data_IF_429228783140
#
_entry.id   IF_429228783140
#
_cell.length_a   1.000
_cell.length_b   1.000
_cell.length_c   1.000
_cell.angle_alpha   90.00
_cell.angle_beta   90.00
_cell.angle_gamma   90.00
#
_symmetry.space_group_name_H-M   'P 1'
#
loop_
_entity.id
_entity.type
_entity.pdbx_description
1 polymer ?
#
# COMPACT_ATOMS: atom_id res chain seq x y z
N UNK A 1 -35.98 40.16 -55.11
CA UNK A 1 -36.05 40.01 -53.64
C UNK A 1 -35.40 38.88 -52.88
N UNK A 2 -33.88 39.29 -52.17
CA UNK A 2 -33.51 38.08 -52.18
C UNK A 2 -32.71 38.76 -50.51
N UNK A 3 -33.20 38.58 -49.55
CA UNK A 3 -32.69 39.51 -48.41
C UNK A 3 -31.32 38.59 -47.68
N UNK A 4 -30.70 39.51 -47.64
CA UNK A 4 -29.08 39.35 -47.45
C UNK A 4 -29.05 39.51 -46.12
N UNK A 5 -28.58 38.46 -45.16
CA UNK A 5 -28.82 38.32 -44.33
C UNK A 5 -27.90 38.63 -43.19
N UNK A 6 -26.95 39.88 -43.24
CA UNK A 6 -26.13 40.43 -42.38
C UNK A 6 -25.69 39.85 -41.28
N UNK A 7 -24.74 38.82 -40.81
CA UNK A 7 -23.78 38.22 -39.67
C UNK A 7 -24.03 39.51 -38.65
N UNK A 8 -24.45 39.97 -37.70
CA UNK A 8 -24.12 41.32 -36.76
C UNK A 8 -22.46 40.56 -36.61
N UNK A 9 -21.66 41.07 -36.78
CA UNK A 9 -20.08 41.16 -36.12
C UNK A 9 -20.43 41.82 -34.56
N UNK A 10 -20.83 40.78 -33.30
CA UNK A 10 -20.60 41.56 -32.60
C UNK A 10 -18.90 41.66 -31.79
N UNK A 11 -18.62 43.20 -32.12
CA UNK A 11 -17.51 43.18 -30.98
C UNK A 11 -17.51 42.54 -29.87
N UNK A 12 -16.84 41.61 -29.65
CA UNK A 12 -16.37 40.25 -28.27
C UNK A 12 -15.17 41.01 -27.84
N UNK A 13 -15.18 41.23 -26.53
CA UNK A 13 -14.28 41.44 -25.79
C UNK A 13 -13.38 40.02 -25.99
N UNK A 14 -11.96 40.07 -26.18
CA UNK A 14 -11.07 38.87 -26.23
C UNK A 14 -11.58 37.61 -24.64
N UNK A 15 -11.66 36.60 -24.33
CA UNK A 15 -12.04 36.25 -23.08
C UNK A 15 -10.54 36.34 -22.44
N UNK A 16 -10.01 36.12 -21.09
CA UNK A 16 -9.06 36.21 -20.27
C UNK A 16 -9.56 34.78 -20.06
N UNK A 17 -8.28 34.01 -19.62
CA UNK A 17 -8.58 32.72 -19.36
C UNK A 17 -7.75 32.95 -17.80
N UNK A 18 -9.00 32.32 -17.17
CA UNK A 18 -9.10 31.97 -15.96
C UNK A 18 -8.33 30.71 -14.80
N UNK A 19 -7.18 30.22 -14.54
CA UNK A 19 -6.65 29.14 -14.24
C UNK A 19 -7.08 28.68 -12.55
N UNK A 20 -7.77 27.81 -12.15
CA UNK A 20 -8.04 27.41 -10.83
C UNK A 20 -7.54 26.22 -10.79
N UNK A 21 -6.99 25.98 -9.96
CA UNK A 21 -6.18 24.00 -9.40
C UNK A 21 -7.43 23.71 -7.79
N UNK A 22 -7.70 22.02 -8.44
CA UNK A 22 -8.64 21.72 -7.11
C UNK A 22 -7.87 20.65 -6.78
N UNK A 23 -8.37 20.29 -6.12
CA UNK A 23 -7.55 18.69 -5.13
C UNK A 23 -8.99 18.02 -5.58
N UNK A 24 -8.75 16.56 -5.66
CA UNK A 24 -9.59 15.69 -6.23
C UNK A 24 -10.43 15.74 -7.10
N UNK A 25 -10.01 14.49 -7.89
CA UNK A 25 -10.67 14.32 -9.57
C UNK A 25 -11.83 13.01 -9.53
N UNK A 26 -12.50 12.64 -9.86
CA UNK A 26 -13.50 11.91 -10.64
C UNK A 26 -14.61 11.89 -9.24
N UNK A 27 -15.24 12.28 -8.12
CA UNK A 27 -16.19 12.06 -7.10
C UNK A 27 -17.20 12.78 -7.77
N UNK A 28 -18.40 12.52 -7.42
CA UNK A 28 -19.34 13.25 -7.94
C UNK A 28 -19.35 14.80 -7.46
N UNK A 29 -18.73 14.93 -6.34
CA UNK A 29 -19.31 16.57 -5.60
C UNK A 29 -17.77 17.32 -5.96
N UNK A 30 -17.03 16.86 -6.90
CA UNK A 30 -15.94 17.58 -7.94
C UNK A 30 -16.56 18.01 -8.91
N UNK A 31 -17.64 17.13 -9.57
CA UNK A 31 -18.40 17.34 -10.86
C UNK A 31 -18.99 18.35 -10.66
N UNK A 32 -19.98 18.57 -9.28
CA UNK A 32 -20.76 19.21 -9.29
C UNK A 32 -20.21 20.82 -8.71
N UNK A 33 -19.41 20.65 -8.36
CA UNK A 33 -18.20 22.06 -8.21
C UNK A 33 -18.05 22.76 -8.92
N UNK A 34 -17.25 21.61 -10.19
CA UNK A 34 -16.85 22.40 -11.76
C UNK A 34 -17.96 22.96 -12.32
N UNK A 35 -19.27 22.55 -12.17
CA UNK A 35 -20.34 23.05 -12.72
C UNK A 35 -20.96 24.09 -12.41
N UNK A 36 -21.06 23.86 -10.94
CA UNK A 36 -20.94 25.63 -10.51
C UNK A 36 -20.38 26.71 -10.46
N UNK A 37 -19.03 25.91 -10.47
CA UNK A 37 -17.83 27.38 -10.79
C UNK A 37 -18.01 27.85 -12.19
N UNK A 38 -18.06 26.85 -12.74
CA UNK A 38 -18.24 27.61 -14.35
C UNK A 38 -19.27 28.27 -14.48
N UNK A 39 -20.60 27.55 -14.50
CA UNK A 39 -21.76 28.65 -14.67
C UNK A 39 -21.98 29.74 -13.93
N UNK A 40 -21.20 29.71 -12.54
CA UNK A 40 -21.16 31.21 -11.81
C UNK A 40 -20.15 32.18 -12.23
N UNK A 41 -18.72 31.60 -13.02
CA UNK A 41 -17.74 32.71 -13.73
C UNK A 41 -18.61 32.94 -15.02
N UNK A 42 -19.02 32.18 -15.48
CA UNK A 42 -19.67 32.93 -16.95
C UNK A 42 -20.76 33.83 -16.73
N UNK A 43 -21.64 33.53 -15.80
CA UNK A 43 -22.55 34.39 -15.35
C UNK A 43 -22.25 35.84 -14.48
N UNK A 44 -20.82 35.96 -14.06
CA UNK A 44 -20.24 37.64 -13.46
C UNK A 44 -19.36 37.80 -14.67
N UNK A 45 -18.44 37.27 -15.38
CA UNK A 45 -17.37 37.69 -15.76
C UNK A 45 -17.84 36.82 -17.70
N UNK A 46 -18.59 38.09 -18.29
CA UNK A 46 -17.97 37.71 -19.73
C UNK A 46 -17.35 37.55 -20.43
N UNK A 47 -16.20 38.16 -20.04
CA UNK A 47 -15.28 38.56 -20.77
C UNK A 47 -14.06 37.03 -20.01
N UNK A 48 -14.23 35.96 -19.14
CA UNK A 48 -13.23 35.64 -18.46
C UNK A 48 -13.84 33.96 -18.95
N UNK A 49 -13.10 33.32 -18.84
CA UNK A 49 -12.92 31.68 -19.22
C UNK A 49 -12.18 31.06 -18.36
N UNK A 50 -12.87 30.23 -17.57
CA UNK A 50 -12.05 29.28 -16.29
C UNK A 50 -11.70 27.98 -17.09
N UNK A 51 -10.67 27.39 -16.65
CA UNK A 51 -10.09 26.52 -16.95
C UNK A 51 -9.57 25.82 -15.46
N UNK A 52 -9.84 24.84 -15.09
CA UNK A 52 -9.88 23.88 -14.25
C UNK A 52 -8.61 22.90 -14.32
N UNK A 53 -7.90 22.77 -12.90
CA UNK A 53 -7.40 21.56 -13.63
C UNK A 53 -7.41 20.77 -12.06
N UNK A 54 -7.55 19.57 -12.11
CA UNK A 54 -7.13 18.76 -11.20
C UNK A 54 -6.44 18.17 -10.70
N UNK A 55 -5.82 18.20 -9.28
CA UNK A 55 -4.47 17.34 -8.91
C UNK A 55 -5.19 16.32 -7.87
N UNK A 56 -4.85 15.29 -7.87
CA UNK A 56 -4.75 14.09 -6.72
C UNK A 56 -3.88 13.60 -6.47
N UNK A 57 -3.55 14.04 -5.08
CA UNK A 57 -1.94 13.40 -4.19
C UNK A 57 -2.52 12.22 -3.57
N UNK A 58 -1.32 10.95 -4.01
CA UNK A 58 -1.84 9.63 -3.35
C UNK A 58 -1.45 9.94 -1.89
N UNK A 59 -2.85 9.77 -0.78
CA UNK A 59 -2.76 9.73 1.02
C UNK A 59 -2.11 8.80 1.02
N UNK A 60 -1.24 7.47 0.75
CA UNK A 60 -0.99 6.49 1.15
C UNK A 60 0.63 5.72 0.79
N UNK A 61 1.63 6.37 1.74
CA UNK A 61 2.61 5.64 1.88
C UNK A 61 2.06 4.25 1.62
N UNK A 62 3.07 3.36 1.26
CA UNK A 62 2.90 1.58 1.12
C UNK A 62 3.26 1.19 2.68
N UNK A 63 3.25 2.10 3.92
CA UNK A 63 3.24 1.67 4.88
C UNK A 63 2.62 1.61 6.11
N UNK A 64 1.07 1.43 5.46
CA UNK A 64 -0.37 0.90 6.33
C UNK A 64 -0.51 -0.89 6.55
N UNK A 65 1.01 -1.42 6.78
CA UNK A 65 0.68 -2.40 7.31
C UNK A 65 1.51 -2.62 8.64
N UNK A 66 0.84 -2.75 9.18
CA UNK A 66 1.59 -2.57 11.15
C UNK A 66 2.89 -3.87 10.45
N UNK A 67 3.83 -3.06 11.11
CA UNK A 67 5.43 -4.03 11.43
C UNK A 67 4.84 -5.35 12.22
N UNK A 68 4.17 -6.35 11.90
CA UNK A 68 3.76 -7.31 12.62
C UNK A 68 5.20 -8.42 13.22
N UNK A 69 5.24 -8.02 14.70
CA UNK A 69 6.36 -8.79 15.41
C UNK A 69 6.95 -10.05 14.35
N UNK A 70 8.11 -10.38 14.42
CA UNK A 70 8.54 -11.54 13.64
C UNK A 70 8.05 -12.69 13.90
N UNK A 71 7.45 -13.09 15.20
CA UNK A 71 7.26 -13.39 15.75
C UNK A 71 5.37 -14.21 15.72
N UNK A 72 5.03 -13.57 14.87
CA UNK A 72 3.43 -13.15 14.38
C UNK A 72 3.41 -13.97 12.61
N UNK A 73 4.87 -14.37 12.15
CA UNK A 73 4.96 -14.54 10.45
C UNK A 73 4.65 -16.37 10.79
N UNK A 74 3.52 -16.49 9.84
CA UNK A 74 3.35 -18.41 9.28
C UNK A 74 3.67 -17.80 7.78
N UNK A 75 3.96 -19.18 6.81
CA UNK A 75 4.64 -18.94 5.56
C UNK A 75 6.07 -18.94 5.57
N UNK A 76 6.84 -18.58 6.87
CA UNK A 76 8.00 -17.81 6.15
C UNK A 76 9.27 -19.22 6.09
N UNK A 77 10.49 -18.09 5.82
CA UNK A 77 11.75 -19.00 5.81
C UNK A 77 12.52 -18.36 7.31
N UNK A 78 13.15 -19.99 7.98
CA UNK A 78 13.64 -19.31 9.41
C UNK A 78 14.51 -19.85 9.11
N UNK A 79 16.47 -19.20 9.40
CA UNK A 79 16.96 -20.00 9.92
C UNK A 79 17.43 -19.83 11.60
N UNK A 80 18.10 -21.06 11.99
CA UNK A 80 18.57 -21.44 13.61
C UNK A 80 20.10 -22.02 13.26
N UNK A 81 20.64 -20.71 13.93
CA UNK A 81 22.27 -20.99 14.39
C UNK A 81 22.12 -21.39 15.66
N UNK A 82 23.19 -22.56 15.87
CA UNK A 82 23.62 -23.39 16.56
C UNK A 82 24.95 -22.22 17.34
N UNK A 83 25.57 -22.63 18.52
CA UNK A 83 26.79 -21.84 18.74
C UNK A 83 28.09 -21.83 18.61
N UNK A 84 28.08 -23.49 17.91
CA UNK A 84 29.08 -23.88 17.45
C UNK A 84 28.60 -24.42 15.74
N UNK A 85 28.32 -22.85 15.39
CA UNK A 85 28.43 -22.50 13.60
C UNK A 85 27.71 -23.32 13.12
N UNK A 86 26.75 -24.43 13.09
CA UNK A 86 25.89 -25.80 12.91
C UNK A 86 25.00 -24.15 12.40
N UNK A 87 23.85 -24.43 11.04
CA UNK A 87 23.04 -23.39 11.09
C UNK A 87 22.22 -24.23 10.12
N UNK A 88 21.08 -24.49 10.65
CA UNK A 88 19.96 -25.05 9.88
C UNK A 88 18.62 -24.13 8.92
N UNK A 89 18.18 -24.06 7.80
CA UNK A 89 17.49 -23.08 7.04
C UNK A 89 15.84 -24.53 7.02
N UNK A 90 15.22 -23.78 7.41
CA UNK A 90 13.72 -24.20 7.01
C UNK A 90 12.51 -23.54 6.67
N UNK A 91 11.49 -24.14 5.94
CA UNK A 91 10.21 -23.34 5.84
C UNK A 91 9.36 -23.19 6.91
N UNK A 92 8.39 -22.75 7.50
CA UNK A 92 7.36 -22.94 8.33
C UNK A 92 5.68 -22.55 7.33
N UNK A 93 5.06 -23.29 7.25
CA UNK A 93 3.56 -22.99 7.12
C UNK A 93 3.01 -22.98 8.55
N UNK A 94 3.29 -23.05 9.62
CA UNK A 94 2.53 -22.43 11.22
C UNK A 94 3.62 -21.01 11.47
N UNK A 95 3.04 -20.48 12.36
CA UNK A 95 3.49 -19.43 12.87
C UNK A 95 4.81 -19.85 13.45
N UNK A 96 5.77 -19.27 13.56
CA UNK A 96 7.05 -19.08 14.07
C UNK A 96 7.12 -19.52 15.33
N UNK A 97 6.59 -19.33 16.39
CA UNK A 97 6.84 -19.57 17.61
C UNK A 97 6.11 -21.29 17.69
N UNK A 98 4.85 -21.49 17.04
CA UNK A 98 4.87 -22.51 17.12
C UNK A 98 5.66 -23.91 16.35
N UNK A 99 6.02 -23.37 15.78
CA UNK A 99 7.84 -23.94 15.15
C UNK A 99 8.70 -24.25 16.00
N UNK A 100 9.22 -22.95 16.44
CA UNK A 100 10.28 -23.35 17.89
C UNK A 100 9.88 -23.92 18.81
N UNK A 101 8.61 -24.08 19.38
CA UNK A 101 8.07 -25.00 20.49
C UNK A 101 8.10 -26.78 20.29
N UNK A 102 8.18 -26.91 18.96
CA UNK A 102 7.92 -28.02 18.46
C UNK A 102 9.44 -28.64 18.43
N UNK A 103 9.99 -27.36 18.18
CA UNK A 103 11.80 -28.23 18.15
C UNK A 103 12.93 -27.69 19.42
N UNK A 104 12.04 -27.02 20.23
CA UNK A 104 12.97 -26.94 21.74
C UNK A 104 11.94 -27.78 22.65
N UNK A 105 12.40 -29.00 22.26
CA UNK A 105 12.16 -30.04 23.54
C UNK A 105 12.07 -29.65 25.18
N UNK A 106 11.28 -28.36 25.18
CA UNK A 106 11.28 -28.21 26.69
C UNK A 106 11.42 -29.26 27.75
N UNK A 107 11.05 -30.34 27.51
CA UNK A 107 11.14 -31.51 28.37
C UNK A 107 12.84 -31.89 28.23
N UNK A 108 13.32 -31.85 27.35
CA UNK A 108 14.80 -32.14 27.41
C UNK A 108 15.50 -31.15 28.45
N UNK A 109 15.52 -29.93 27.92
CA UNK A 109 17.03 -28.83 28.68
C UNK A 109 16.50 -29.10 30.16
N UNK A 110 15.04 -29.17 30.60
CA UNK A 110 14.73 -29.04 32.16
C UNK A 110 14.46 -30.75 32.90
N UNK A 111 14.45 -31.52 32.11
CA UNK A 111 14.22 -33.26 32.94
C UNK A 111 15.42 -33.71 32.55
N UNK A 112 16.44 -33.83 31.56
CA UNK A 112 17.34 -34.48 30.97
C UNK A 112 16.67 -35.77 30.61
N UNK A 113 15.48 -35.63 30.24
CA UNK A 113 14.73 -36.75 29.58
C UNK A 113 15.05 -37.03 27.78
N UNK A 114 15.63 -37.89 27.69
CA UNK A 114 15.99 -38.44 26.06
C UNK A 114 14.33 -38.61 25.43
N UNK A 115 13.73 -38.02 24.92
CA UNK A 115 12.86 -38.76 23.91
C UNK A 115 13.20 -38.93 22.86
N UNK A 116 11.60 -40.26 22.19
CA UNK A 116 12.56 -39.70 21.07
C UNK A 116 12.58 -38.64 19.80
N UNK A 117 13.32 -38.66 18.95
CA UNK A 117 13.38 -37.42 18.13
C UNK A 117 12.78 -37.83 16.91
N UNK A 118 11.90 -36.52 17.28
CA UNK A 118 10.17 -36.21 16.39
C UNK A 118 10.25 -35.29 15.23
N UNK A 119 11.81 -34.72 15.59
CA UNK A 119 11.90 -33.34 14.54
C UNK A 119 13.23 -33.59 13.62
N UNK A 120 13.16 -33.32 12.55
CA UNK A 120 14.44 -33.07 11.82
C UNK A 120 15.82 -32.11 12.02
N UNK A 121 14.93 -30.92 12.25
CA UNK A 121 16.04 -30.20 13.38
C UNK A 121 16.63 -31.13 14.43
N UNK A 122 16.00 -31.29 15.34
CA UNK A 122 16.52 -32.00 16.91
C UNK A 122 17.86 -33.25 16.20
N UNK A 123 16.85 -33.73 15.07
CA UNK A 123 17.92 -34.89 14.68
C UNK A 123 19.18 -34.37 13.68
N UNK A 124 19.03 -33.59 13.13
CA UNK A 124 20.14 -32.19 12.80
C UNK A 124 20.95 -32.12 13.54
N UNK A 125 20.38 -31.39 14.84
CA UNK A 125 21.51 -30.64 15.39
C UNK A 125 22.01 -31.81 16.66
N UNK A 126 21.80 -33.32 16.77
CA UNK A 126 21.95 -34.18 17.27
C UNK A 126 23.22 -34.59 16.63
N UNK A 127 22.88 -34.92 15.49
CA UNK A 127 24.18 -35.14 14.61
C UNK A 127 25.13 -34.61 14.70
N UNK A 128 24.67 -32.74 14.28
CA UNK A 128 25.94 -32.23 14.40
C UNK A 128 26.75 -31.46 15.84
N UNK A 129 26.11 -32.05 16.80
CA UNK A 129 26.17 -31.84 18.74
C UNK A 129 27.38 -33.41 19.07
N UNK A 130 27.09 -34.80 18.36
CA UNK A 130 28.21 -35.82 18.67
C UNK A 130 29.41 -35.47 18.39
N UNK A 131 30.91 -35.51 19.43
CA UNK A 131 32.04 -35.80 19.18
C UNK A 131 32.36 -36.58 18.00
#
# INVERSE_FOLDING_TARGET
MKDKQSKLVTDSVPKKTLFMNLEFKGDQASDMLKNRLSKSVSKTFLAAKLHMTFTSHKLFSISVKDKLHCMTASMCIYQFTYSRGARYIGRSQRTLPTRIRGHIPAAWFYKGERKCVRSSILEHLINFCQP
#
